data_IF_699253972856
#
_entry.id   IF_699253972856
#
_cell.length_a   1.000
_cell.length_b   1.000
_cell.length_c   1.000
_cell.angle_alpha   90.00
_cell.angle_beta   90.00
_cell.angle_gamma   90.00
#
_symmetry.space_group_name_H-M   'P 1'
#
loop_
_entity.id
_entity.type
_entity.pdbx_description
1 polymer ?
#
# COMPACT_ATOMS: atom_id res chain seq x y z
N UNK A 1 -27.55 -5.53 5.28
CA UNK A 1 -26.94 -5.45 4.40
C UNK A 1 -25.38 -4.74 4.94
N UNK A 2 -24.00 -4.46 5.03
CA UNK A 2 -23.30 -3.80 5.33
C UNK A 2 -23.16 -2.52 4.14
N UNK A 3 -23.68 -1.18 4.59
CA UNK A 3 -23.09 -0.37 3.78
C UNK A 3 -21.69 0.14 3.40
N UNK A 4 -21.34 0.23 2.89
CA UNK A 4 -19.99 0.49 2.43
C UNK A 4 -19.17 2.00 2.35
N UNK A 5 -19.57 2.26 3.31
CA UNK A 5 -19.54 4.28 3.30
C UNK A 5 -18.38 4.84 3.34
N UNK A 6 -17.57 4.04 3.32
CA UNK A 6 -16.06 4.67 3.75
C UNK A 6 -15.31 4.07 2.29
N UNK A 7 -13.88 5.09 2.14
CA UNK A 7 -12.86 4.50 0.99
C UNK A 7 -11.97 3.40 1.90
N UNK A 8 -11.80 2.81 0.56
CA UNK A 8 -10.94 1.60 0.96
C UNK A 8 -9.34 1.49 0.50
N UNK A 9 -8.61 1.06 1.28
CA UNK A 9 -7.17 1.39 0.40
C UNK A 9 -7.01 0.05 -0.52
N UNK A 10 -6.92 0.12 -1.70
CA UNK A 10 -6.39 -1.14 -2.14
C UNK A 10 -5.04 -1.06 -2.35
N UNK A 11 -4.10 -0.46 -2.19
CA UNK A 11 -2.63 -0.32 -2.83
C UNK A 11 -2.03 0.24 -2.02
N UNK A 12 -0.69 -0.21 -1.06
CA UNK A 12 0.38 0.61 -0.55
C UNK A 12 1.65 -0.11 -1.15
N UNK A 13 2.26 0.38 -2.08
CA UNK A 13 3.34 -0.44 -2.79
C UNK A 13 4.40 0.99 -2.67
N UNK A 14 5.76 -0.10 -2.62
CA UNK A 14 6.85 0.93 -3.01
C UNK A 14 7.52 1.43 -4.05
N UNK A 15 7.20 2.40 -4.65
CA UNK A 15 7.92 2.38 -6.15
C UNK A 15 9.17 3.08 -6.34
N UNK A 16 9.75 3.18 -5.31
CA UNK A 16 10.98 4.13 -5.33
C UNK A 16 11.92 3.29 -3.94
N UNK A 17 12.91 2.46 -3.80
CA UNK A 17 13.67 2.49 -2.01
C UNK A 17 14.52 3.27 -2.74
N UNK A 18 15.20 4.26 -1.41
CA UNK A 18 15.73 5.16 -0.91
C UNK A 18 15.92 5.41 0.51
N UNK A 19 16.88 6.08 0.83
CA UNK A 19 17.24 6.47 1.89
C UNK A 19 16.90 8.37 2.54
N UNK A 20 16.32 8.66 1.66
CA UNK A 20 15.65 10.28 1.40
C UNK A 20 14.91 10.77 0.51
N UNK A 21 14.69 10.17 -0.73
CA UNK A 21 14.10 9.63 -2.25
C UNK A 21 13.26 8.41 -2.39
N UNK A 22 12.93 8.07 -1.14
CA UNK A 22 11.63 7.09 -1.16
C UNK A 22 10.22 7.16 -1.77
N UNK A 23 9.73 6.33 -2.62
CA UNK A 23 8.73 6.74 -2.83
C UNK A 23 7.69 5.77 -2.94
N UNK A 24 6.51 5.73 -2.20
CA UNK A 24 5.22 5.11 -2.26
C UNK A 24 4.33 5.44 -2.63
N UNK A 25 3.58 4.06 -3.67
CA UNK A 25 2.07 4.62 -4.17
C UNK A 25 1.15 4.12 -3.48
N UNK A 26 0.10 5.10 -3.05
CA UNK A 26 -1.52 4.96 -2.42
C UNK A 26 -2.28 3.98 -3.65
N UNK A 27 -3.23 3.59 -3.37
CA UNK A 27 -4.55 3.49 -4.21
C UNK A 27 -5.48 3.31 -3.16
N UNK A 28 -6.51 3.47 -3.56
CA UNK A 28 -8.08 3.48 -2.72
C UNK A 28 -9.59 3.60 -3.66
N UNK A 29 -10.39 2.91 -3.34
CA UNK A 29 -11.62 2.71 -4.33
C UNK A 29 -12.38 4.05 -3.10
N UNK A 30 -13.18 4.78 -3.79
CA UNK A 30 -14.44 5.54 -3.13
C UNK A 30 -15.63 4.30 -2.35
N UNK A 31 -15.83 5.29 -1.44
CA UNK A 31 -17.26 4.68 -1.08
C UNK A 31 -17.95 3.86 -2.13
N UNK A 32 -18.91 2.63 -1.75
CA UNK A 32 -19.84 2.13 -2.88
C UNK A 32 -20.86 2.90 -2.36
N UNK A 33 -21.38 2.95 -1.34
CA UNK A 33 -22.52 3.31 -0.90
C UNK A 33 -22.47 4.69 0.12
N UNK A 34 -22.75 5.96 -0.68
CA UNK A 34 -22.99 7.08 0.01
C UNK A 34 -24.34 7.59 0.02
N UNK A 35 -24.64 7.94 0.57
CA UNK A 35 -26.44 8.74 0.68
C UNK A 35 -26.15 10.59 0.86
N UNK A 36 -26.38 11.09 -0.43
CA UNK A 36 -26.10 12.40 -0.10
C UNK A 36 -26.76 13.63 0.83
N UNK A 37 -27.85 12.53 1.12
CA UNK A 37 -28.92 13.36 2.32
C UNK A 37 -28.38 13.16 3.87
N UNK A 38 -27.41 12.06 3.92
CA UNK A 38 -27.01 11.99 5.20
C UNK A 38 -25.47 12.18 4.99
N UNK A 39 -24.72 12.79 3.59
CA UNK A 39 -23.17 13.09 4.15
C UNK A 39 -23.47 13.51 2.71
N UNK A 40 -23.79 15.43 2.99
CA UNK A 40 -23.86 16.29 1.99
C UNK A 40 -22.30 16.60 0.94
N UNK A 41 -22.20 16.30 -0.49
CA UNK A 41 -20.73 16.87 -0.54
C UNK A 41 -21.00 18.76 -0.85
N UNK A 42 -19.60 19.24 -1.51
CA UNK A 42 -18.84 18.61 -1.77
C UNK A 42 -18.02 17.63 -0.95
N UNK A 43 -16.84 16.87 -1.38
CA UNK A 43 -16.54 16.13 -1.02
C UNK A 43 -14.90 16.20 -0.94
N UNK A 44 -13.88 15.53 -0.29
CA UNK A 44 -12.55 15.39 -0.18
C UNK A 44 -12.09 14.41 0.40
N UNK A 45 -10.80 14.07 -0.12
CA UNK A 45 -9.93 13.12 0.39
C UNK A 45 -8.34 13.73 0.91
N UNK A 46 -8.55 13.18 2.42
CA UNK A 46 -7.33 13.40 2.58
C UNK A 46 -6.15 11.72 3.28
N UNK A 47 -4.96 12.14 2.84
CA UNK A 47 -4.14 10.78 2.95
C UNK A 47 -3.34 11.00 4.55
N UNK A 48 -3.47 10.49 5.45
CA UNK A 48 -2.38 10.45 6.99
C UNK A 48 -1.42 9.43 6.78
N UNK A 49 -0.40 9.45 6.96
CA UNK A 49 0.88 8.46 6.78
C UNK A 49 1.12 8.34 8.55
N UNK A 50 1.82 6.95 9.02
CA UNK A 50 2.51 6.84 10.19
C UNK A 50 3.96 5.76 9.53
N UNK A 51 5.32 6.20 10.29
CA UNK A 51 5.96 5.47 10.31
C UNK A 51 6.36 4.13 10.91
N UNK A 52 6.38 2.96 10.12
CA UNK A 52 6.62 1.84 10.49
C UNK A 52 5.09 1.33 10.26
N UNK A 53 5.12 0.48 11.36
CA UNK A 53 3.82 -0.96 11.11
C UNK A 53 2.46 -0.25 12.16
N UNK A 54 2.53 1.04 12.34
CA UNK A 54 1.97 2.27 13.18
C UNK A 54 0.74 2.52 13.05
N UNK A 55 -0.12 2.90 13.50
CA UNK A 55 -2.01 3.03 13.14
C UNK A 55 -1.84 4.38 14.31
N UNK A 56 -0.29 5.01 15.04
CA UNK A 56 -0.52 6.49 15.51
C UNK A 56 -0.15 7.49 14.44
N UNK A 57 -1.31 8.11 13.70
CA UNK A 57 -0.92 9.00 12.96
C UNK A 57 -0.61 10.37 13.34
N UNK A 58 -0.31 10.98 13.15
CA UNK A 58 0.11 12.61 12.87
C UNK A 58 -1.73 13.34 12.46
N UNK A 59 -1.57 14.69 12.74
CA UNK A 59 -2.83 15.16 12.50
C UNK A 59 -2.43 16.28 11.33
N UNK A 60 -1.77 16.55 10.84
CA UNK A 60 -1.72 17.05 8.92
C UNK A 60 -1.29 15.40 8.13
N UNK A 61 -2.51 16.21 7.36
CA UNK A 61 -2.02 14.75 6.05
C UNK A 61 -1.14 15.37 5.05
N UNK A 62 -0.21 14.27 5.02
CA UNK A 62 0.38 14.06 3.24
C UNK A 62 0.12 14.29 1.75
N UNK A 63 -1.35 14.29 1.94
CA UNK A 63 -1.66 14.46 0.62
C UNK A 63 -3.71 14.90 0.98
N UNK A 64 -4.27 15.75 0.63
CA UNK A 64 -5.15 16.33 0.25
C UNK A 64 -6.08 16.38 -1.36
N UNK A 65 -6.78 15.87 -1.87
CA UNK A 65 -7.34 15.54 -3.20
C UNK A 65 -8.17 17.03 -3.54
N UNK A 66 -8.10 17.43 -4.55
CA UNK A 66 -9.19 18.31 -5.43
C UNK A 66 -10.51 18.18 -4.51
N UNK A 67 -11.76 19.10 -4.51
CA UNK A 67 -13.11 19.20 -4.18
C UNK A 67 -13.50 18.35 -5.04
N UNK A 68 -14.39 17.21 -4.83
CA UNK A 68 -15.19 16.79 -5.65
C UNK A 68 -16.85 17.12 -5.50
N UNK A 69 -17.53 17.70 -6.46
CA UNK A 69 -18.99 17.86 -6.32
C UNK A 69 -19.65 16.48 -6.25
N UNK A 70 -19.47 15.40 -6.73
CA UNK A 70 -20.26 14.35 -6.22
C UNK A 70 -18.84 12.88 -5.90
N UNK A 71 -19.30 11.83 -5.45
CA UNK A 71 -18.23 10.90 -5.64
C UNK A 71 -18.56 9.90 -7.00
N UNK A 72 -17.85 10.16 -7.56
CA UNK A 72 -18.01 8.99 -8.78
C UNK A 72 -18.30 7.53 -8.75
N UNK A 73 -18.30 6.71 -9.33
CA UNK A 73 -18.74 5.60 -9.73
C UNK A 73 -17.31 4.78 -9.38
N UNK A 74 -18.02 3.51 -8.05
CA UNK A 74 -17.17 3.00 -7.43
C UNK A 74 -16.12 1.96 -8.37
N UNK A 75 -16.49 2.33 -9.49
CA UNK A 75 -14.86 1.36 -10.55
C UNK A 75 -13.61 2.43 -10.86
N UNK A 76 -13.70 3.68 -10.27
CA UNK A 76 -12.61 4.67 -10.28
C UNK A 76 -11.67 4.56 -8.88
N UNK A 77 -10.39 4.04 -8.77
CA UNK A 77 -9.43 4.16 -8.18
C UNK A 77 -8.77 5.48 -7.84
N UNK A 78 -8.67 6.23 -7.39
CA UNK A 78 -8.14 7.23 -6.83
C UNK A 78 -6.33 6.36 -6.37
N UNK A 79 -5.66 7.35 -6.81
CA UNK A 79 -3.61 7.31 -6.16
C UNK A 79 -3.57 8.76 -5.87
N UNK A 80 -2.03 8.51 -4.93
CA UNK A 80 -1.22 9.49 -3.97
C UNK A 80 0.30 8.84 -4.58
N UNK A 81 0.92 9.45 -4.78
CA UNK A 81 2.22 8.80 -4.66
C UNK A 81 2.95 9.91 -3.79
N UNK A 82 3.07 9.18 -2.27
CA UNK A 82 4.39 9.79 -1.59
C UNK A 82 5.64 10.02 -1.69
N UNK A 83 6.49 10.84 -1.58
CA UNK A 83 7.62 11.22 -1.49
C UNK A 83 8.59 11.39 -0.94
N UNK A 84 9.76 11.50 -0.75
CA UNK A 84 11.11 12.04 0.45
C UNK A 84 11.05 11.06 1.75
N UNK A 85 10.60 9.63 1.40
CA UNK A 85 10.67 8.75 2.22
C UNK A 85 12.20 8.10 2.66
N UNK A 86 12.47 7.59 3.52
CA UNK A 86 13.22 6.56 3.99
C UNK A 86 12.65 5.16 3.82
N UNK A 87 12.09 4.95 2.44
CA UNK A 87 11.59 3.36 2.38
C UNK A 87 13.06 2.42 2.50
N UNK A 88 14.01 2.52 2.64
CA UNK A 88 15.07 1.28 2.98
C UNK A 88 14.75 0.71 3.83
N UNK A 89 15.16 1.71 5.08
CA UNK A 89 14.85 1.50 6.60
C UNK A 89 13.66 1.30 7.05
N UNK A 90 12.43 1.84 7.06
CA UNK A 90 11.01 2.14 6.78
C UNK A 90 9.67 1.32 6.24
N UNK A 91 8.55 0.54 6.59
CA UNK A 91 7.54 0.50 6.26
C UNK A 91 6.96 1.83 6.72
N UNK A 92 5.85 2.28 6.10
CA UNK A 92 4.97 2.93 5.99
C UNK A 92 3.67 2.72 6.16
N UNK A 93 2.50 3.32 6.85
CA UNK A 93 1.14 2.98 7.13
C UNK A 93 0.21 3.99 6.82
N UNK A 94 -0.76 4.04 6.06
CA UNK A 94 -1.77 5.00 5.73
C UNK A 94 -3.30 4.74 6.02
N UNK A 95 -4.11 5.45 5.98
CA UNK A 95 -5.05 5.90 6.10
C UNK A 95 -5.88 6.94 5.55
N UNK A 96 -7.07 6.56 4.67
CA UNK A 96 -7.57 7.58 3.77
C UNK A 96 -8.94 8.35 4.78
N UNK A 97 -9.29 9.38 4.83
CA UNK A 97 -10.50 10.06 5.47
C UNK A 97 -10.99 10.84 3.95
N UNK A 98 -12.62 10.62 4.22
CA UNK A 98 -13.66 11.42 3.54
C UNK A 98 -14.15 12.28 4.35
N UNK A 99 -13.93 13.41 3.88
CA UNK A 99 -14.78 15.14 4.00
C UNK A 99 -15.46 14.96 3.08
N UNK A 100 -16.54 15.47 4.70
CA UNK A 100 -17.83 16.85 3.58
C UNK A 100 -17.52 17.79 3.11
N UNK A 101 -18.51 18.31 2.81
CA UNK A 101 -19.36 19.81 2.67
C UNK A 101 -18.76 20.61 3.97
N UNK A 102 -19.27 20.60 5.21
CA UNK A 102 -18.63 21.42 6.62
C UNK A 102 -17.37 20.85 6.78
N UNK A 103 -16.51 20.12 6.31
CA UNK A 103 -15.09 20.01 6.94
C UNK A 103 -15.45 18.60 8.03
N UNK A 104 -16.73 18.03 8.07
CA UNK A 104 -16.98 17.19 9.36
C UNK A 104 -16.12 15.93 8.54
N UNK A 105 -15.42 15.05 9.15
CA UNK A 105 -15.30 13.51 8.80
C UNK A 105 -16.13 12.93 8.42
N UNK A 106 -16.69 12.68 7.44
CA UNK A 106 -17.75 11.28 6.64
C UNK A 106 -17.28 10.24 7.48
N UNK A 107 -15.98 9.51 7.67
CA UNK A 107 -15.44 8.51 7.57
C UNK A 107 -13.61 8.30 7.01
N UNK A 108 -13.25 7.40 7.37
CA UNK A 108 -12.47 6.88 7.07
C UNK A 108 -11.57 5.21 6.67
N UNK A 109 -10.85 5.25 6.01
CA UNK A 109 -10.67 3.82 5.65
C UNK A 109 -9.98 2.84 7.00
N UNK A 110 -9.39 1.42 7.05
CA UNK A 110 -8.93 0.47 7.79
C UNK A 110 -7.46 1.25 7.34
N UNK A 111 -6.77 1.21 8.07
CA UNK A 111 -5.05 1.38 7.85
C UNK A 111 -4.21 -0.01 7.21
N UNK A 112 -3.97 0.34 6.32
CA UNK A 112 -2.98 -0.33 5.40
C UNK A 112 -1.27 0.21 4.82
N UNK A 113 -0.31 -0.72 5.59
CA UNK A 113 1.04 -0.73 5.32
C UNK A 113 1.68 -0.84 3.95
N UNK A 114 2.51 -0.47 3.58
CA UNK A 114 3.45 -1.02 3.06
C UNK A 114 3.93 -2.52 2.85
N UNK A 115 4.51 -3.42 1.89
CA UNK A 115 5.19 -4.57 2.17
C UNK A 115 6.81 -3.96 2.81
N UNK A 116 6.85 -4.60 3.86
CA UNK A 116 8.54 -4.53 4.62
C UNK A 116 8.68 -6.08 3.76
N UNK A 117 10.05 -5.90 2.91
CA UNK A 117 10.65 -7.06 2.51
C UNK A 117 11.92 -6.59 3.41
N UNK A 118 12.55 -8.26 3.96
CA UNK A 118 14.29 -7.97 4.39
C UNK A 118 14.83 -9.55 3.91
N UNK A 119 16.18 -9.32 3.89
CA UNK A 119 16.93 -10.42 3.20
C UNK A 119 17.81 -10.45 4.10
N UNK A 120 18.26 -12.21 4.99
CA UNK A 120 18.86 -12.57 5.41
C UNK A 120 20.33 -13.59 4.77
N UNK A 121 21.09 -13.32 4.73
CA UNK A 121 22.27 -13.97 4.08
C UNK A 121 22.46 -15.62 5.36
N UNK A 122 22.56 -16.43 4.01
CA UNK A 122 22.72 -18.24 4.69
C UNK A 122 23.81 -18.74 3.70
N UNK A 123 24.58 -20.00 4.55
CA UNK A 123 25.54 -20.31 3.72
C UNK A 123 24.83 -20.74 2.15
N UNK A 124 25.96 -20.37 1.35
CA UNK A 124 24.74 -20.74 -0.05
C UNK A 124 23.31 -20.30 -0.39
N UNK A 125 22.69 -19.67 0.19
CA UNK A 125 21.47 -19.12 0.38
C UNK A 125 20.94 -17.67 0.61
N UNK A 126 19.88 -17.44 0.42
CA UNK A 126 19.35 -15.92 0.49
C UNK A 126 18.24 -15.92 1.28
N UNK A 127 17.62 -15.86 2.65
CA UNK A 127 16.05 -16.14 3.49
C UNK A 127 15.75 -14.68 3.04
N UNK A 128 14.76 -14.67 2.21
CA UNK A 128 13.31 -13.39 2.13
C UNK A 128 12.56 -13.52 3.33
N UNK A 129 12.05 -12.45 3.99
CA UNK A 129 11.19 -12.32 4.81
C UNK A 129 10.63 -11.37 4.63
N UNK A 130 9.11 -10.99 4.38
CA UNK A 130 8.32 -10.21 4.64
C UNK A 130 7.16 -10.39 4.97
N UNK A 131 6.24 -8.74 5.20
CA UNK A 131 5.60 -8.25 6.10
C UNK A 131 4.82 -7.38 5.64
N UNK A 132 3.18 -7.44 5.56
CA UNK A 132 2.43 -6.35 5.61
C UNK A 132 1.07 -6.19 7.02
N UNK A 133 0.69 -5.45 7.13
CA UNK A 133 -0.44 -4.77 8.05
C UNK A 133 -1.31 -4.62 7.36
N UNK A 134 -2.07 -4.96 7.02
CA UNK A 134 -3.38 -4.51 5.81
C UNK A 134 -4.87 -5.28 5.90
N UNK A 135 -5.96 -4.05 5.39
CA UNK A 135 -7.43 -4.94 5.94
C UNK A 135 -7.66 -5.85 5.07
N UNK A 136 -7.38 -6.29 4.10
CA UNK A 136 -7.46 -7.48 3.09
C UNK A 136 -6.72 -8.85 3.29
N UNK A 137 -7.52 -9.82 2.77
CA UNK A 137 -6.58 -11.09 3.08
C UNK A 137 -5.51 -11.52 2.27
N UNK A 138 -4.25 -11.59 2.95
CA UNK A 138 -3.28 -12.31 2.41
C UNK A 138 -3.07 -13.68 2.42
N UNK A 139 -3.59 -14.15 3.02
CA UNK A 139 -3.85 -15.47 3.45
C UNK A 139 -4.46 -16.39 2.08
N UNK A 140 -4.88 -17.77 1.87
CA UNK A 140 -5.35 -18.88 0.88
C UNK A 140 -4.63 -18.12 -0.41
N UNK A 141 -2.88 -17.20 -0.73
CA UNK A 141 -3.27 -16.43 -1.97
C UNK A 141 -1.55 -17.11 -2.38
N UNK A 142 -1.03 -16.63 -3.27
CA UNK A 142 0.51 -17.11 -4.09
C UNK A 142 0.49 -15.47 -4.06
N UNK A 143 1.99 -15.72 -3.41
CA UNK A 143 2.70 -14.51 -3.54
C UNK A 143 4.06 -15.15 -4.39
N UNK A 144 4.22 -14.25 -5.31
CA UNK A 144 5.43 -14.38 -6.52
C UNK A 144 6.89 -13.21 -6.28
N UNK A 145 7.56 -14.32 -6.36
CA UNK A 145 9.09 -13.65 -5.24
C UNK A 145 10.00 -12.93 -7.44
N UNK A 146 10.12 -11.90 -7.29
CA UNK A 146 11.39 -11.96 -8.41
C UNK A 146 12.39 -11.23 -7.84
N UNK A 147 13.54 -11.84 -8.97
CA UNK A 147 14.97 -11.01 -8.89
C UNK A 147 15.36 -10.46 -10.32
N UNK A 148 15.75 -9.25 -9.62
CA UNK A 148 16.70 -8.65 -10.88
C UNK A 148 17.29 -8.87 -11.87
N UNK A 149 17.27 -9.09 -12.79
CA UNK A 149 18.35 -9.41 -13.75
C UNK A 149 19.34 -9.04 -14.03
N UNK A 150 20.23 -9.02 -13.45
CA UNK A 150 21.67 -8.66 -13.26
C UNK A 150 22.54 -8.69 -14.95
N UNK A 151 22.02 -9.32 -15.81
CA UNK A 151 22.29 -9.20 -17.25
C UNK A 151 21.88 -7.85 -17.69
N UNK A 152 20.80 -7.47 -17.23
CA UNK A 152 20.33 -6.52 -18.34
C UNK A 152 19.69 -5.21 -16.95
N UNK A 153 20.98 -5.11 -15.77
CA UNK A 153 21.29 -3.86 -14.51
C UNK A 153 20.70 -2.37 -15.21
N UNK A 154 21.63 -2.44 -16.54
CA UNK A 154 21.93 -0.71 -16.86
C UNK A 154 20.40 -0.90 -17.75
N UNK A 155 19.00 -1.59 -17.96
CA UNK A 155 17.68 -1.35 -18.90
C UNK A 155 17.00 -0.67 -17.98
N UNK A 156 15.73 0.23 -18.25
CA UNK A 156 15.20 1.30 -17.89
C UNK A 156 14.01 1.14 -18.52
N UNK A 157 12.97 0.70 -18.06
CA UNK A 157 12.57 0.01 -16.60
C UNK A 157 13.73 -1.13 -15.88
N UNK A 158 14.18 -1.54 -15.12
CA UNK A 158 15.02 -3.01 -14.40
C UNK A 158 14.10 -4.09 -15.39
N UNK A 159 14.50 -5.05 -15.55
CA UNK A 159 13.75 -6.60 -15.47
C UNK A 159 13.95 -7.04 -14.36
N UNK A 160 13.21 -8.10 -14.57
CA UNK A 160 13.13 -9.44 -13.32
C UNK A 160 12.66 -10.39 -14.04
N UNK A 161 13.21 -11.62 -13.27
CA UNK A 161 13.09 -12.76 -13.30
C UNK A 161 12.17 -13.43 -12.13
N UNK A 162 11.13 -14.35 -12.72
CA UNK A 162 10.34 -15.12 -11.83
C UNK A 162 11.40 -16.29 -10.86
N UNK A 163 11.38 -16.15 -9.82
CA UNK A 163 12.12 -17.24 -8.69
C UNK A 163 11.28 -18.32 -8.59
N UNK A 164 9.96 -17.72 -7.77
CA UNK A 164 9.48 -18.76 -7.07
C UNK A 164 7.66 -17.96 -6.83
N UNK A 165 6.65 -19.22 -6.75
CA UNK A 165 5.33 -18.89 -6.28
C UNK A 165 5.45 -19.56 -4.83
N UNK A 166 4.62 -18.87 -3.65
CA UNK A 166 5.25 -19.25 -2.77
C UNK A 166 3.79 -19.14 -2.41
N UNK A 167 2.85 -20.08 -1.96
CA UNK A 167 1.67 -20.49 -1.34
C UNK A 167 2.02 -19.85 0.11
N UNK A 168 0.58 -19.42 0.42
CA UNK A 168 0.41 -18.47 1.85
C UNK A 168 -0.93 -18.85 2.47
N UNK A 169 -0.41 -19.38 3.26
CA UNK A 169 -1.71 -20.55 4.52
C UNK A 169 -1.91 -19.75 5.77
N UNK A 170 -0.74 -19.12 6.08
CA UNK A 170 -1.29 -18.40 7.22
C UNK A 170 -0.69 -17.12 6.98
N UNK A 171 -1.11 -16.26 8.32
CA UNK A 171 -0.89 -14.45 8.35
C UNK A 171 0.19 -14.50 9.16
N UNK A 172 1.14 -13.15 8.89
CA UNK A 172 1.94 -12.30 9.59
C UNK A 172 3.33 -12.23 9.15
N UNK A 173 3.59 -13.43 8.38
CA UNK A 173 5.00 -13.59 7.72
C UNK A 173 5.68 -14.59 7.24
N UNK A 174 5.68 -14.17 5.77
CA UNK A 174 6.10 -14.56 4.58
C UNK A 174 7.29 -14.79 4.59
N UNK A 175 8.05 -16.26 4.21
CA UNK A 175 9.21 -16.89 3.42
C UNK A 175 9.13 -17.27 2.37
N UNK A 176 10.59 -17.09 2.15
CA UNK A 176 11.14 -17.86 0.87
C UNK A 176 12.65 -18.06 1.09
N UNK A 177 13.40 -19.08 0.50
CA UNK A 177 14.52 -19.60 0.70
C UNK A 177 15.08 -19.35 -0.84
N UNK A 178 16.25 -18.34 -0.91
CA UNK A 178 16.80 -18.60 -2.44
C UNK A 178 17.60 -18.66 -2.84
N UNK A 179 18.20 -20.03 -3.10
CA UNK A 179 19.32 -21.27 -3.05
C UNK A 179 20.26 -20.67 -4.21
N UNK A 180 20.06 -19.51 -5.26
CA UNK A 180 20.60 -19.25 -6.33
C UNK A 180 20.75 -20.20 -7.54
N UNK A 181 19.77 -21.24 -7.28
CA UNK A 181 19.31 -22.04 -8.37
C UNK A 181 17.98 -21.37 -9.39
N UNK A 182 18.33 -20.90 -10.42
CA UNK A 182 17.48 -20.41 -11.38
C UNK A 182 18.23 -19.16 -12.28
N UNK A 183 19.53 -18.92 -12.62
CA UNK A 183 20.20 -17.93 -13.07
C UNK A 183 20.71 -18.96 -13.89
#
# INVERSE_FOLDING_TARGET
RLKLTVPIITNVSVSKTDLAQGQIKVRWAQPLEIDPAEIPGPYRYQVFRATGFSTSFGSTPVFTSDLQTSIPAPTSYLSFTDSGLNTEVNPYTYVVVLLSSNGARADSSQPASSVRLSATPLPDAIQLKWTAQVPWDNTNSTHIVYREDQTKKNQVPKAYVKLAEVPVSSAASFTYIDTGNGI
#
